data_IF_592185756986
#
_entry.id   IF_592185756986
#
_cell.length_a   1.000
_cell.length_b   1.000
_cell.length_c   1.000
_cell.angle_alpha   90.00
_cell.angle_beta   90.00
_cell.angle_gamma   90.00
#
_symmetry.space_group_name_H-M   'P 1'
#
loop_
_entity.id
_entity.type
_entity.pdbx_description
1 polymer ?
#
# COMPACT_ATOMS: atom_id res chain seq x y z
N UNK A 1 11.46 56.23 -26.01
CA UNK A 1 11.58 54.55 -26.15
C UNK A 1 13.01 53.94 -25.37
N UNK A 2 11.74 53.93 -23.56
CA UNK A 2 12.86 53.26 -22.74
C UNK A 2 13.31 52.13 -22.63
N UNK A 3 14.69 51.35 -22.84
CA UNK A 3 14.94 49.93 -23.24
C UNK A 3 15.18 49.60 -21.83
N UNK A 4 14.29 49.02 -21.67
CA UNK A 4 14.43 48.11 -19.83
C UNK A 4 15.58 47.35 -20.05
N UNK A 5 16.70 47.69 -19.06
CA UNK A 5 18.11 46.90 -19.05
C UNK A 5 17.23 45.75 -18.31
N UNK A 6 17.89 43.96 -19.20
CA UNK A 6 17.47 43.19 -18.36
C UNK A 6 18.49 42.90 -16.90
N UNK A 7 18.28 42.31 -16.25
CA UNK A 7 19.52 42.27 -14.90
C UNK A 7 19.37 41.16 -15.30
N UNK A 8 21.15 40.65 -15.81
CA UNK A 8 21.62 40.06 -16.09
C UNK A 8 22.32 39.56 -14.51
N UNK A 9 21.26 38.31 -13.98
CA UNK A 9 22.05 37.69 -12.44
C UNK A 9 23.46 37.11 -13.05
N UNK A 10 24.54 37.31 -12.26
CA UNK A 10 25.69 36.39 -11.78
C UNK A 10 25.58 35.35 -11.62
N UNK A 11 26.47 34.22 -12.27
CA UNK A 11 25.87 32.73 -12.60
C UNK A 11 26.22 32.39 -10.75
N UNK A 12 27.40 33.07 -10.11
CA UNK A 12 27.61 33.02 -8.43
C UNK A 12 26.41 33.24 -7.85
N UNK A 13 25.79 34.35 -7.93
CA UNK A 13 23.86 34.64 -7.71
C UNK A 13 23.20 33.55 -7.59
N UNK A 14 23.20 33.27 -8.94
CA UNK A 14 22.25 32.26 -9.56
C UNK A 14 22.28 31.00 -8.62
N UNK A 15 23.29 30.30 -8.21
CA UNK A 15 23.60 29.16 -7.30
C UNK A 15 23.01 29.48 -6.48
N UNK A 16 23.67 30.05 -5.51
CA UNK A 16 23.17 30.46 -4.34
C UNK A 16 21.52 30.37 -3.91
N UNK A 17 21.36 31.06 -5.04
CA UNK A 17 19.13 31.28 -5.16
C UNK A 17 19.08 30.03 -5.02
N UNK A 18 19.40 29.29 -5.99
CA UNK A 18 18.87 27.92 -6.01
C UNK A 18 19.35 26.86 -5.26
N UNK A 19 20.77 27.22 -4.10
CA UNK A 19 20.40 26.40 -3.05
C UNK A 19 19.73 27.11 -1.90
N UNK A 20 19.48 28.55 -1.81
CA UNK A 20 18.70 28.78 -0.80
C UNK A 20 17.16 27.87 -1.01
N UNK A 21 16.98 27.86 -1.91
CA UNK A 21 15.60 26.67 -2.57
C UNK A 21 15.78 25.49 -2.29
N UNK A 22 16.74 25.04 -2.37
CA UNK A 22 17.10 23.45 -1.65
C UNK A 22 16.92 23.19 -0.88
N UNK A 23 17.40 24.10 -0.26
CA UNK A 23 17.22 23.87 1.47
C UNK A 23 16.49 24.60 2.23
N UNK A 24 15.27 25.08 1.59
CA UNK A 24 14.03 25.25 2.24
C UNK A 24 13.27 24.04 1.68
N UNK A 25 13.55 23.67 0.38
CA UNK A 25 12.56 22.49 0.18
C UNK A 25 13.27 21.09 0.88
N UNK A 26 13.90 20.93 1.21
CA UNK A 26 14.20 20.06 2.41
C UNK A 26 14.27 20.45 3.69
N UNK A 27 14.08 20.95 4.18
CA UNK A 27 13.56 21.86 5.28
C UNK A 27 12.14 21.47 5.26
N UNK A 28 11.01 21.45 4.38
CA UNK A 28 9.71 20.64 4.31
C UNK A 28 9.40 19.24 3.92
N UNK A 29 10.46 18.54 3.48
CA UNK A 29 10.85 17.05 3.85
C UNK A 29 11.39 16.71 5.04
N UNK A 30 11.90 17.71 5.47
CA UNK A 30 12.03 17.15 6.91
C UNK A 30 11.06 17.51 8.34
N UNK A 31 10.02 18.51 7.97
CA UNK A 31 9.47 19.08 9.19
C UNK A 31 8.55 18.42 9.85
N UNK A 32 7.68 17.24 9.04
CA UNK A 32 6.51 16.46 9.60
C UNK A 32 7.30 15.48 10.82
N UNK A 33 8.76 15.42 10.49
CA UNK A 33 9.64 14.17 11.23
C UNK A 33 10.01 15.09 12.89
N UNK A 34 10.09 16.30 12.64
CA UNK A 34 10.16 17.43 13.81
C UNK A 34 8.86 17.52 14.59
N UNK A 35 7.87 17.51 14.14
CA UNK A 35 6.66 18.11 14.50
C UNK A 35 5.60 17.30 14.97
N UNK A 36 6.26 16.32 15.94
CA UNK A 36 5.20 15.51 15.76
C UNK A 36 3.88 16.18 16.74
N UNK A 37 2.68 15.34 15.89
CA UNK A 37 1.40 15.78 16.74
C UNK A 37 1.43 15.06 18.13
N UNK A 38 1.53 15.67 18.97
CA UNK A 38 0.90 15.44 20.43
C UNK A 38 -0.02 14.58 20.75
N UNK A 39 -0.66 13.64 21.10
CA UNK A 39 -1.76 12.68 21.60
C UNK A 39 -2.39 13.54 22.50
N UNK A 40 -3.70 13.98 22.15
CA UNK A 40 -4.66 14.87 23.39
C UNK A 40 -4.26 13.53 25.11
N UNK A 41 -4.76 14.65 25.39
CA UNK A 41 -4.79 14.38 27.24
C UNK A 41 -6.08 13.58 27.51
N UNK A 42 -7.43 13.96 26.78
CA UNK A 42 -8.43 13.76 26.95
C UNK A 42 -8.51 12.35 26.20
N UNK A 43 -7.70 11.56 24.82
CA UNK A 43 -7.41 10.76 24.47
C UNK A 43 -7.03 9.46 25.29
N UNK A 44 -5.64 9.72 25.62
CA UNK A 44 -4.84 9.16 26.83
C UNK A 44 -5.93 8.83 27.98
N UNK A 45 -6.52 9.30 28.53
CA UNK A 45 -7.61 9.52 29.60
C UNK A 45 -8.58 8.23 29.83
N UNK A 46 -9.54 8.78 28.07
CA UNK A 46 -9.99 7.72 27.65
C UNK A 46 -9.11 6.25 27.29
N UNK A 47 -8.48 5.79 27.40
CA UNK A 47 -7.63 4.78 26.50
C UNK A 47 -7.91 3.99 27.89
N UNK A 48 -8.68 3.17 27.25
CA UNK A 48 -8.74 1.97 28.57
C UNK A 48 -7.99 0.20 27.60
N UNK A 49 -6.85 0.25 28.02
CA UNK A 49 -6.13 -1.19 27.71
C UNK A 49 -6.73 -2.01 28.01
N UNK A 50 -7.89 -2.15 28.86
CA UNK A 50 -8.60 -3.41 29.23
C UNK A 50 -10.09 -3.91 27.73
N UNK A 51 -10.43 -2.82 27.48
CA UNK A 51 -11.25 -2.94 26.34
C UNK A 51 -10.45 -4.14 25.13
N UNK A 52 -9.63 -4.14 24.76
CA UNK A 52 -8.71 -5.06 23.86
C UNK A 52 -8.79 -6.67 24.46
N UNK A 53 -9.27 -6.69 25.42
CA UNK A 53 -8.90 -7.82 25.95
C UNK A 53 -10.29 -8.64 26.20
N UNK A 54 -11.05 -9.52 25.21
CA UNK A 54 -12.06 -10.88 25.72
C UNK A 54 -11.84 -11.07 26.96
N UNK A 55 -12.74 -11.64 27.84
CA UNK A 55 -12.99 -12.53 29.04
C UNK A 55 -13.39 -14.13 28.09
N UNK A 56 -12.58 -14.29 26.76
CA UNK A 56 -12.47 -15.94 26.09
C UNK A 56 -11.65 -15.55 25.03
N UNK A 57 -11.95 -17.03 23.80
CA UNK A 57 -11.82 -16.91 23.13
C UNK A 57 -12.66 -16.08 21.71
N UNK A 58 -12.33 -15.59 21.18
CA UNK A 58 -13.19 -14.95 20.34
C UNK A 58 -13.82 -16.00 18.99
N UNK A 59 -14.76 -15.48 18.22
CA UNK A 59 -14.85 -16.37 16.78
C UNK A 59 -13.98 -16.07 15.93
N UNK A 60 -13.03 -15.61 15.83
CA UNK A 60 -12.06 -15.91 14.76
C UNK A 60 -10.91 -16.66 15.19
N UNK A 61 -10.75 -17.30 13.87
CA UNK A 61 -9.53 -18.70 13.44
C UNK A 61 -8.30 -17.78 12.92
N UNK A 62 -7.42 -17.99 13.62
CA UNK A 62 -5.96 -17.98 12.94
C UNK A 62 -5.10 -19.08 12.89
N UNK A 63 -4.06 -18.64 11.56
CA UNK A 63 -2.92 -19.75 11.33
C UNK A 63 -1.55 -18.38 10.42
N UNK A 64 -0.37 -19.08 11.20
CA UNK A 64 0.82 -17.87 10.33
C UNK A 64 1.18 -18.98 9.54
N UNK A 65 1.69 -17.91 8.68
CA UNK A 65 2.21 -18.48 7.15
C UNK A 65 3.51 -17.76 7.02
N UNK A 66 4.79 -18.76 7.12
CA UNK A 66 5.49 -18.55 7.29
C UNK A 66 6.65 -18.93 5.85
N UNK A 67 6.31 -19.77 5.00
CA UNK A 67 7.05 -19.60 3.67
C UNK A 67 6.18 -18.56 2.78
N UNK A 68 7.24 -18.51 1.70
CA UNK A 68 6.94 -17.74 0.18
C UNK A 68 6.10 -18.21 -0.64
N UNK A 69 5.97 -19.57 -0.85
CA UNK A 69 5.11 -20.53 -1.16
C UNK A 69 4.06 -20.50 -1.07
N UNK A 70 3.67 -20.72 0.26
CA UNK A 70 2.54 -21.01 1.20
C UNK A 70 1.67 -19.46 0.89
N UNK A 71 2.93 -18.20 1.44
CA UNK A 71 1.80 -16.98 1.26
C UNK A 71 1.46 -16.87 -0.46
N UNK A 72 1.79 -16.90 -1.15
CA UNK A 72 1.03 -17.14 -2.68
C UNK A 72 0.07 -17.60 -2.81
N UNK A 73 0.37 -19.21 -2.36
CA UNK A 73 -0.33 -20.18 -2.38
C UNK A 73 -1.89 -19.54 -2.02
N UNK A 74 -1.88 -19.43 -0.66
CA UNK A 74 -3.09 -19.09 0.25
C UNK A 74 -4.02 -17.55 -0.15
N UNK A 75 -2.84 -16.53 -0.58
CA UNK A 75 -3.49 -15.25 -1.46
C UNK A 75 -4.35 -16.25 -2.96
N UNK A 76 -3.79 -16.42 -3.61
CA UNK A 76 -4.74 -17.44 -5.04
C UNK A 76 -5.99 -18.04 -4.49
N UNK A 77 -5.69 -19.21 -3.60
CA UNK A 77 -7.50 -19.67 -2.80
C UNK A 77 -8.29 -18.78 -2.19
N UNK A 78 -7.31 -17.79 -1.42
CA UNK A 78 -8.60 -16.33 -0.80
C UNK A 78 -9.28 -16.05 -1.67
N UNK A 79 -8.30 -15.39 -2.70
CA UNK A 79 -8.68 -14.62 -3.89
C UNK A 79 -9.85 -15.58 -5.12
N UNK A 80 -9.82 -16.80 -5.08
CA UNK A 80 -10.53 -17.81 -5.73
C UNK A 80 -11.73 -17.96 -5.25
N UNK A 81 -11.96 -17.96 -3.26
CA UNK A 81 -12.95 -18.25 -2.91
C UNK A 81 -13.86 -17.21 -2.68
N UNK A 82 -13.44 -15.75 -2.90
CA UNK A 82 -14.14 -14.98 -2.89
C UNK A 82 -15.46 -14.39 -3.66
N UNK A 83 -16.35 -14.15 -2.94
CA UNK A 83 -17.61 -14.03 -3.69
C UNK A 83 -18.50 -12.58 -3.97
N UNK A 84 -17.97 -11.61 -3.20
CA UNK A 84 -18.59 -10.40 -2.98
C UNK A 84 -17.16 -9.58 -3.02
N UNK A 85 -16.53 -8.87 -2.37
CA UNK A 85 -15.33 -8.15 -2.51
C UNK A 85 -14.11 -8.46 -1.78
N UNK A 86 -13.17 -8.32 -2.56
CA UNK A 86 -11.52 -8.25 -2.29
C UNK A 86 -11.01 -7.17 -1.69
N UNK A 87 -10.29 -6.71 -1.05
CA UNK A 87 -9.60 -5.53 -0.80
C UNK A 87 -8.01 -5.55 -0.83
N UNK A 88 -6.90 -5.32 -1.53
CA UNK A 88 -5.67 -5.75 -1.69
C UNK A 88 -5.12 -4.55 -1.42
N UNK A 89 -3.79 -4.25 -0.18
CA UNK A 89 -3.84 -3.28 0.15
C UNK A 89 -1.80 -3.70 0.51
N UNK A 90 -1.27 -3.08 -0.40
CA UNK A 90 0.34 -3.40 -0.95
C UNK A 90 1.43 -1.97 -1.02
N UNK A 91 2.24 -2.01 -0.23
CA UNK A 91 3.39 -0.70 -0.56
C UNK A 91 3.77 -1.60 -1.60
N UNK A 92 4.33 -1.85 -2.13
CA UNK A 92 4.82 -2.64 -3.78
C UNK A 92 3.96 -3.74 -4.21
N UNK A 93 3.27 -3.63 -5.47
CA UNK A 93 3.00 -4.13 -6.46
C UNK A 93 3.95 -4.78 -7.41
N UNK A 94 4.44 -5.19 -7.81
CA UNK A 94 5.00 -5.98 -9.10
C UNK A 94 4.28 -6.50 -10.69
N UNK A 95 4.67 -6.62 -11.58
CA UNK A 95 4.22 -6.92 -12.91
C UNK A 95 5.09 -8.40 -13.16
N UNK A 96 5.73 -8.91 -11.96
CA UNK A 96 6.85 -10.36 -12.01
C UNK A 96 5.76 -11.59 -12.00
N UNK A 97 6.48 -12.60 -12.08
CA UNK A 97 5.84 -13.64 -12.05
C UNK A 97 4.51 -14.21 -11.06
N UNK A 98 5.23 -13.72 -9.62
CA UNK A 98 4.30 -13.48 -8.38
C UNK A 98 2.72 -12.72 -8.52
N UNK A 99 3.57 -11.54 -9.32
CA UNK A 99 2.27 -10.41 -9.35
C UNK A 99 1.57 -10.61 -10.57
N UNK A 100 2.17 -10.87 -11.75
CA UNK A 100 1.68 -11.55 -12.83
C UNK A 100 -0.04 -12.45 -11.74
N UNK A 101 0.47 -13.72 -11.04
CA UNK A 101 0.02 -14.91 -10.87
C UNK A 101 -1.39 -14.11 -9.56
N UNK A 102 -1.01 -13.08 -9.04
CA UNK A 102 -2.15 -12.08 -8.31
C UNK A 102 -3.30 -11.17 -9.14
N UNK A 103 -2.23 -10.58 -10.41
CA UNK A 103 -3.20 -10.17 -10.89
C UNK A 103 -4.60 -11.18 -11.70
N UNK A 104 -3.94 -12.05 -11.99
CA UNK A 104 -4.99 -13.25 -13.05
C UNK A 104 -5.89 -13.85 -12.41
N UNK A 105 -5.40 -14.31 -11.10
CA UNK A 105 -6.33 -14.31 -9.87
C UNK A 105 -7.47 -13.21 -9.89
N UNK A 106 -7.11 -11.83 -9.81
CA UNK A 106 -8.10 -10.79 -9.32
C UNK A 106 -8.89 -10.56 -10.68
N UNK A 107 -8.34 -10.75 -11.58
CA UNK A 107 -9.41 -10.93 -13.24
C UNK A 107 -10.29 -12.05 -13.14
N UNK A 108 -9.57 -12.97 -12.64
CA UNK A 108 -10.50 -14.15 -12.64
C UNK A 108 -12.13 -14.21 -11.74
N UNK A 109 -11.65 -13.19 -10.42
CA UNK A 109 -12.69 -13.01 -9.32
C UNK A 109 -13.49 -11.76 -10.08
N UNK A 110 -13.25 -10.90 -10.76
CA UNK A 110 -14.33 -10.37 -11.68
C UNK A 110 -14.71 -10.25 -12.91
N UNK A 111 -14.42 -11.68 -12.78
CA UNK A 111 -15.16 -12.71 -14.14
C UNK A 111 -16.25 -13.43 -13.62
N UNK A 112 -15.85 -13.31 -12.14
CA UNK A 112 -17.23 -13.96 -11.75
C UNK A 112 -18.15 -13.07 -11.05
N UNK A 113 -17.97 -11.22 -10.93
CA UNK A 113 -18.54 -10.55 -10.45
C UNK A 113 -18.38 -10.06 -9.11
N UNK A 114 -16.94 -10.72 -8.85
CA UNK A 114 -16.72 -9.98 -7.70
C UNK A 114 -15.84 -8.47 -7.66
N UNK A 115 -15.75 -7.63 -6.66
CA UNK A 115 -15.64 -6.45 -6.62
C UNK A 115 -14.00 -6.30 -6.64
N UNK A 116 -13.06 -5.45 -6.97
CA UNK A 116 -11.79 -5.52 -6.79
C UNK A 116 -11.37 -4.50 -6.18
N UNK A 117 -10.85 -3.97 -5.14
CA UNK A 117 -10.34 -2.79 -4.75
C UNK A 117 -8.59 -3.22 -4.42
N UNK A 118 -7.84 -2.00 -5.00
CA UNK A 118 -6.01 -2.64 -4.97
C UNK A 118 -5.91 -0.90 -4.65
N UNK A 119 -5.35 -0.72 -3.66
CA UNK A 119 -4.76 0.58 -3.25
C UNK A 119 -2.94 0.03 -2.93
N UNK A 120 -2.45 1.01 -3.96
CA UNK A 120 -0.60 0.67 -3.87
C UNK A 120 -0.28 2.11 -3.13
N UNK A 121 0.86 1.77 -2.50
CA UNK A 121 1.93 3.42 -1.99
C UNK A 121 1.61 3.99 -3.36
N UNK A 122 2.34 6.01 -3.27
CA UNK A 122 2.51 6.39 -4.41
C UNK A 122 3.94 6.08 -5.46
N UNK A 123 4.68 6.03 -4.34
CA UNK A 123 5.98 5.95 -5.02
C UNK A 123 6.02 4.58 -5.92
N UNK A 124 5.54 4.12 -5.59
CA UNK A 124 5.79 2.38 -6.34
C UNK A 124 4.52 2.43 -7.52
N UNK A 125 3.56 3.11 -6.66
CA UNK A 125 2.45 3.21 -7.67
C UNK A 125 2.41 3.37 -9.19
N UNK A 126 3.53 5.04 -9.38
CA UNK A 126 3.45 5.78 -10.44
C UNK A 126 4.15 5.37 -10.87
N UNK A 127 5.40 4.39 -10.47
CA UNK A 127 6.44 4.09 -11.29
C UNK A 127 6.66 2.36 -11.70
N UNK A 128 5.30 1.93 -11.42
CA UNK A 128 5.37 0.28 -11.71
C UNK A 128 3.91 -0.01 -12.50
N UNK A 129 2.80 0.69 -11.75
CA UNK A 129 1.45 0.48 -12.62
C UNK A 129 1.39 1.29 -13.90
N UNK A 130 2.01 2.63 -13.76
CA UNK A 130 1.61 3.33 -14.73
C UNK A 130 1.89 3.27 -16.03
N UNK A 131 1.54 3.07 -17.14
CA UNK A 131 2.04 2.73 -17.93
C UNK A 131 2.27 1.10 -18.74
N UNK A 132 1.87 0.26 -17.00
CA UNK A 132 2.03 -1.24 -17.15
C UNK A 132 0.97 -1.59 -17.73
N UNK A 133 1.02 -2.91 -18.90
CA UNK A 133 -0.15 -3.36 -19.76
C UNK A 133 -0.51 -4.20 -18.95
N UNK A 134 -0.27 -4.92 -17.82
CA UNK A 134 -1.09 -6.24 -16.79
C UNK A 134 -1.97 -5.28 -16.05
N UNK A 135 -1.06 -4.25 -15.56
CA UNK A 135 -2.18 -3.59 -14.35
C UNK A 135 -3.32 -2.39 -15.42
N UNK A 136 -2.95 -2.44 -16.77
CA UNK A 136 -4.17 -1.71 -17.42
C UNK A 136 -5.15 -2.49 -17.98
N UNK A 137 -4.89 -4.27 -18.76
CA UNK A 137 -5.96 -5.21 -18.33
C UNK A 137 -6.80 -5.44 -17.11
N UNK A 138 -6.05 -5.35 -16.00
CA UNK A 138 -6.59 -5.47 -14.84
C UNK A 138 -7.71 -4.57 -13.91
N UNK A 139 -7.55 -3.15 -14.80
CA UNK A 139 -8.44 -1.69 -14.21
C UNK A 139 -9.46 -1.94 -15.41
N UNK A 140 -9.32 -2.63 -16.74
CA UNK A 140 -9.96 -2.96 -17.74
C UNK A 140 -11.46 -3.84 -17.23
N UNK A 141 -11.32 -4.26 -16.15
CA UNK A 141 -12.08 -5.76 -15.78
C UNK A 141 -13.45 -5.07 -15.02
N UNK A 142 -14.46 -5.52 -15.07
CA UNK A 142 -15.75 -4.63 -14.32
C UNK A 142 -15.52 -4.90 -13.22
N UNK A 143 -16.23 -4.06 -12.35
CA UNK A 143 -15.91 -4.12 -10.70
C UNK A 143 -14.57 -3.85 -10.03
N UNK A 144 -13.48 -3.78 -11.07
CA UNK A 144 -12.30 -3.49 -10.74
C UNK A 144 -12.03 -1.73 -10.39
N UNK A 145 -10.96 -1.58 -9.28
CA UNK A 145 -10.74 -0.42 -9.07
C UNK A 145 -9.03 -0.46 -8.58
N UNK A 146 -8.34 0.64 -8.95
CA UNK A 146 -6.88 0.53 -8.75
C UNK A 146 -6.92 2.11 -8.21
N UNK A 147 -6.21 2.38 -7.18
CA UNK A 147 -5.72 3.45 -6.31
C UNK A 147 -4.48 3.67 -6.06
N UNK A 148 -3.73 4.89 -6.41
CA UNK A 148 -2.65 5.27 -6.10
C UNK A 148 -2.73 6.37 -4.65
N UNK A 149 -1.79 5.70 -3.97
CA UNK A 149 -2.21 6.27 -2.68
C UNK A 149 -1.04 7.59 -2.50
N UNK A 150 -1.15 9.00 -2.42
CA UNK A 150 -0.08 10.03 -2.11
C UNK A 150 0.60 9.58 -3.00
N UNK A 151 0.48 10.06 -4.04
CA UNK A 151 1.45 9.77 -5.25
C UNK A 151 2.51 11.17 -5.53
N UNK A 152 3.73 11.00 -5.48
CA UNK A 152 4.88 11.95 -5.63
C UNK A 152 4.39 12.82 -6.09
N UNK A 153 4.35 14.11 -5.49
CA UNK A 153 4.36 15.34 -6.15
C UNK A 153 5.61 16.82 -5.71
N UNK A 154 6.47 16.84 -6.65
CA UNK A 154 7.25 18.21 -6.11
C UNK A 154 7.11 19.21 -5.66
N UNK A 155 5.79 19.29 -5.64
CA UNK A 155 4.92 20.30 -5.64
C UNK A 155 3.98 20.44 -3.43
N UNK A 156 4.08 19.13 -3.75
CA UNK A 156 3.61 18.82 -1.94
C UNK A 156 5.05 18.29 -1.23
N UNK A 157 5.77 18.94 -0.86
CA UNK A 157 7.24 18.14 -0.53
C UNK A 157 6.62 17.54 0.99
N UNK A 158 6.42 17.99 2.28
CA UNK A 158 5.82 18.04 3.50
C UNK A 158 4.79 16.62 3.35
N UNK A 159 3.50 16.30 2.15
CA UNK A 159 3.19 15.09 2.05
C UNK A 159 3.95 14.02 1.88
N UNK A 160 5.27 14.05 0.97
CA UNK A 160 6.30 12.89 0.48
C UNK A 160 6.45 11.56 1.21
N UNK A 161 6.43 12.48 2.26
CA UNK A 161 6.74 11.08 3.45
C UNK A 161 5.62 10.30 4.01
N UNK A 162 4.38 10.43 3.83
CA UNK A 162 3.11 9.95 4.23
C UNK A 162 3.19 8.83 3.13
N UNK A 163 3.72 7.08 3.12
CA UNK A 163 3.57 6.17 2.27
C UNK A 163 2.61 5.17 2.68
N UNK A 164 1.86 4.88 2.39
CA UNK A 164 1.15 3.52 2.62
C UNK A 164 2.20 2.29 2.64
N UNK A 165 2.46 1.68 3.93
CA UNK A 165 3.35 0.64 4.48
C UNK A 165 2.30 -0.23 4.83
N UNK A 166 0.81 -0.45 4.46
CA UNK A 166 0.16 -2.03 5.17
C UNK A 166 0.06 -2.53 3.70
N UNK A 167 0.28 -3.80 4.10
CA UNK A 167 0.12 -5.23 3.33
C UNK A 167 -1.08 -6.46 3.80
N UNK A 168 -2.45 -6.39 3.76
CA UNK A 168 -3.10 -6.79 3.66
C UNK A 168 -3.50 -7.57 2.64
N UNK A 169 -4.69 -8.53 2.26
CA UNK A 169 -5.37 -9.42 1.42
C UNK A 169 -7.08 -8.95 2.39
N UNK A 170 -8.30 -8.37 2.07
CA UNK A 170 -9.46 -8.98 3.38
C UNK A 170 -10.34 -9.39 1.99
N UNK A 171 -11.37 -10.24 2.38
CA UNK A 171 -11.95 -10.87 1.42
C UNK A 171 -13.38 -11.29 1.81
N UNK A 172 -14.45 -10.79 1.62
CA UNK A 172 -16.29 -10.84 1.89
C UNK A 172 -16.17 -10.10 3.05
N UNK A 173 -15.29 -9.68 3.89
CA UNK A 173 -15.24 -9.03 5.36
C UNK A 173 -15.10 -10.09 6.07
N UNK A 174 -14.87 -11.33 6.07
CA UNK A 174 -14.75 -12.19 6.74
C UNK A 174 -13.27 -13.13 7.02
N UNK A 175 -12.68 -13.22 6.06
CA UNK A 175 -11.37 -13.53 5.76
C UNK A 175 -10.28 -12.46 5.44
N UNK A 176 -9.02 -12.48 6.48
CA UNK A 176 -7.54 -11.71 5.78
C UNK A 176 -6.68 -12.05 5.84
N UNK A 177 -5.83 -11.68 5.52
CA UNK A 177 -4.15 -12.02 5.59
C UNK A 177 -3.73 -10.69 5.58
N UNK A 178 -2.76 -10.35 6.76
CA UNK A 178 -2.08 -9.04 7.04
C UNK A 178 -0.38 -9.42 7.64
N UNK A 179 0.41 -8.99 7.06
CA UNK A 179 1.85 -9.45 7.42
C UNK A 179 2.88 -8.13 6.66
N UNK A 180 4.40 -8.49 6.50
CA UNK A 180 5.14 -7.58 5.83
C UNK A 180 5.34 -7.91 4.50
N UNK A 181 4.77 -8.80 3.88
CA UNK A 181 4.97 -9.53 2.13
C UNK A 181 4.59 -8.11 1.15
N UNK A 182 4.60 -7.66 0.57
CA UNK A 182 4.36 -7.31 -0.71
C UNK A 182 4.19 -8.05 -1.79
N UNK A 183 3.48 -7.69 -2.70
CA UNK A 183 3.09 -8.31 -3.86
C UNK A 183 4.04 -8.36 -4.93
N UNK A 184 5.09 -9.23 -4.91
CA UNK A 184 6.05 -9.87 -6.08
C UNK A 184 6.63 -10.88 -5.44
N UNK A 185 7.76 -11.71 -6.84
CA UNK A 185 8.43 -12.76 -6.26
C UNK A 185 9.19 -12.69 -5.23
N UNK A 186 9.80 -11.76 -4.36
CA UNK A 186 10.84 -11.08 -3.83
C UNK A 186 10.26 -11.96 -2.36
N UNK A 187 8.64 -11.63 -2.35
CA UNK A 187 8.22 -11.73 -1.09
C UNK A 187 7.56 -13.25 -1.26
N UNK A 188 6.96 -13.61 -2.48
CA UNK A 188 5.62 -14.60 -3.12
C UNK A 188 6.56 -15.31 -4.01
N UNK A 189 6.28 -16.99 -3.31
CA UNK A 189 6.34 -17.89 -4.45
C UNK A 189 7.93 -18.37 -4.05
N UNK A 190 8.41 -19.28 -4.94
CA UNK A 190 9.55 -19.80 -5.77
C UNK A 190 10.43 -19.11 -6.75
N UNK A 191 9.84 -18.30 -7.49
CA UNK A 191 10.64 -17.74 -8.44
C UNK A 191 11.54 -17.13 -8.57
N UNK A 192 12.03 -16.72 -7.78
CA UNK A 192 13.46 -15.62 -7.34
C UNK A 192 14.24 -16.65 -6.85
N UNK A 193 15.62 -16.39 -6.74
CA UNK A 193 16.67 -17.44 -6.45
C UNK A 193 16.77 -16.36 -4.61
N UNK A 194 16.60 -15.10 -5.13
CA UNK A 194 16.69 -14.01 -3.87
C UNK A 194 14.85 -13.90 -3.38
N UNK A 195 15.02 -14.24 -1.49
CA UNK A 195 13.85 -14.39 -1.30
C UNK A 195 13.68 -13.17 0.13
N UNK A 196 12.96 -12.72 0.19
CA UNK A 196 12.62 -12.13 1.75
C UNK A 196 11.73 -12.65 2.24
N UNK A 197 12.58 -13.06 3.52
CA UNK A 197 11.31 -14.06 4.79
C UNK A 197 10.36 -12.90 5.29
N UNK A 198 9.34 -13.38 5.48
CA UNK A 198 8.43 -12.51 6.23
C UNK A 198 7.39 -13.32 6.95
N UNK A 199 6.58 -12.89 8.22
CA UNK A 199 5.57 -13.62 8.58
C UNK A 199 4.18 -13.02 8.03
N UNK A 200 3.10 -13.83 8.44
CA UNK A 200 1.70 -13.01 7.66
C UNK A 200 0.94 -14.10 8.34
N UNK A 201 -0.32 -13.52 9.29
CA UNK A 201 -1.31 -13.96 9.86
C UNK A 201 -2.61 -14.34 8.78
N UNK A 202 -3.21 -15.03 8.56
CA UNK A 202 -4.34 -15.28 8.29
C UNK A 202 -5.26 -15.31 9.35
N UNK A 203 -6.76 -15.05 9.16
CA UNK A 203 -7.35 -14.42 10.22
C UNK A 203 -8.77 -15.41 9.55
N UNK A 204 -10.01 -15.86 9.61
CA UNK A 204 -11.07 -16.30 9.51
C UNK A 204 -11.81 -15.79 10.48
N UNK A 205 -12.87 -15.10 10.48
CA UNK A 205 -14.31 -15.33 11.34
C UNK A 205 -15.51 -16.23 11.06
N UNK A 206 -15.46 -17.03 12.50
CA UNK A 206 -16.30 -18.22 12.05
C UNK A 206 -17.70 -18.30 12.18
N UNK A 207 -17.80 -16.71 13.17
CA UNK A 207 -19.25 -16.19 12.97
C UNK A 207 -19.89 -15.25 11.62
N UNK A 208 -21.13 -15.43 11.30
CA UNK A 208 -21.54 -14.44 10.39
C UNK A 208 -22.04 -13.50 11.16
N UNK A 209 -21.99 -12.07 10.58
CA UNK A 209 -22.44 -10.62 11.38
C UNK A 209 -23.86 -10.39 11.90
N UNK A 210 -24.26 -10.98 11.74
CA UNK A 210 -25.97 -11.47 12.02
C UNK A 210 -26.23 -12.87 13.38
N UNK A 211 -25.54 -13.25 13.84
CA UNK A 211 -25.51 -14.34 14.87
C UNK A 211 -24.96 -14.03 16.03
#
# INVERSE_FOLDING_TARGET
MTGKKGVILKRSTVGKILLIFLIIYIGFLVLPYVRHKKVPASYQESFDVSSFYGSGPGPERTAYIDNNDDALLWRLRLIEEAREEIILSTFDFKSDEAGKDIIAALMQASDRGVQVRVIVDGFNGVLKLTGNKYFKALVSCPGVSIKIYNPISPFGPWDMQARLHDKYLIIDNSMYMLGGRNAMELFLGDYSPEKNVDRELFVYETKQPDE
#
